data_IF_411514841785
#
_entry.id   IF_411514841785
#
_cell.length_a   1.000
_cell.length_b   1.000
_cell.length_c   1.000
_cell.angle_alpha   90.00
_cell.angle_beta   90.00
_cell.angle_gamma   90.00
#
_symmetry.space_group_name_H-M   'P 1'
#
loop_
_entity.id
_entity.type
_entity.pdbx_description
1 polymer ?
#
# COMPACT_ATOMS: atom_id res chain seq x y z
N UNK A 1 13.37 1.60 5.40
CA UNK A 1 14.89 1.40 6.25
C UNK A 1 15.76 1.34 5.25
N UNK A 2 16.14 0.45 4.65
CA UNK A 2 17.33 -0.15 3.60
C UNK A 2 17.11 0.72 2.82
N UNK A 3 16.46 0.96 2.49
CA UNK A 3 16.77 2.29 0.89
C UNK A 3 16.58 3.73 0.94
N UNK A 4 16.26 4.32 2.31
CA UNK A 4 15.85 5.85 3.09
C UNK A 4 17.51 5.81 3.27
N UNK A 5 17.62 4.70 4.04
CA UNK A 5 19.32 4.67 4.87
C UNK A 5 20.70 4.48 3.87
N UNK A 6 20.50 4.03 2.95
CA UNK A 6 21.27 3.53 2.04
C UNK A 6 22.49 4.43 1.82
N UNK A 7 22.10 6.16 1.42
CA UNK A 7 23.67 6.94 1.41
C UNK A 7 23.84 7.41 2.89
N UNK A 8 23.46 6.72 4.05
CA UNK A 8 24.07 6.83 5.05
C UNK A 8 23.60 7.70 6.36
N UNK A 9 22.19 8.60 5.36
CA UNK A 9 21.50 9.91 5.82
C UNK A 9 20.45 9.08 7.15
N UNK A 10 20.54 9.60 8.44
CA UNK A 10 19.52 9.03 9.23
C UNK A 10 18.19 9.82 8.39
N UNK A 11 16.95 9.19 9.31
CA UNK A 11 15.26 9.08 8.86
C UNK A 11 15.07 10.24 9.92
N UNK A 12 14.24 11.47 9.46
CA UNK A 12 13.46 11.82 10.12
C UNK A 12 12.21 10.87 10.91
N UNK A 13 11.80 11.18 11.82
CA UNK A 13 10.24 10.35 11.89
C UNK A 13 9.46 11.76 12.47
N UNK A 14 8.81 12.30 11.73
CA UNK A 14 7.79 13.44 11.77
C UNK A 14 8.42 14.43 12.41
N UNK A 15 9.74 14.69 12.24
CA UNK A 15 10.45 15.63 13.06
C UNK A 15 10.42 15.50 14.79
N UNK A 16 10.20 14.34 15.12
CA UNK A 16 10.01 14.37 16.69
C UNK A 16 11.29 13.56 17.27
N UNK A 17 12.46 12.75 16.00
CA UNK A 17 13.30 12.20 16.64
C UNK A 17 13.97 12.06 15.21
N UNK A 18 15.39 11.47 14.95
CA UNK A 18 16.21 10.66 14.07
C UNK A 18 16.44 9.76 14.08
N UNK A 19 15.72 8.33 13.27
CA UNK A 19 16.69 7.24 13.23
C UNK A 19 17.52 7.14 12.44
N UNK A 20 19.20 6.69 13.39
CA UNK A 20 20.80 6.88 12.24
C UNK A 20 20.72 5.73 11.47
N UNK A 21 21.30 6.14 10.79
CA UNK A 21 21.29 4.69 9.73
C UNK A 21 22.46 3.70 10.02
N UNK A 22 22.65 2.91 10.40
CA UNK A 22 23.27 1.90 11.40
C UNK A 22 24.13 0.94 10.42
N UNK A 23 23.48 1.38 8.89
CA UNK A 23 23.55 -0.13 8.02
C UNK A 23 24.32 0.65 6.57
N UNK A 24 25.40 1.72 6.56
CA UNK A 24 26.11 2.65 5.86
C UNK A 24 26.65 1.95 4.69
N UNK A 25 27.10 2.40 3.21
CA UNK A 25 27.80 2.01 2.41
C UNK A 25 27.43 0.57 1.69
N UNK A 26 26.31 -0.07 1.98
CA UNK A 26 25.97 -1.22 2.05
C UNK A 26 25.07 -0.87 0.06
N UNK A 27 25.54 -0.80 -0.78
CA UNK A 27 25.37 -0.36 -2.21
C UNK A 27 24.57 -1.21 -2.92
N UNK A 28 25.24 -2.72 -2.88
CA UNK A 28 24.58 -4.01 -3.37
C UNK A 28 23.10 -4.20 -2.24
N UNK A 29 22.89 -4.19 -0.92
CA UNK A 29 21.75 -4.07 -0.51
C UNK A 29 20.69 -3.14 -1.07
N UNK A 30 21.29 -1.79 -1.11
CA UNK A 30 20.21 -1.11 -1.60
C UNK A 30 19.82 -1.15 -2.98
N UNK A 31 20.57 -1.33 -4.04
CA UNK A 31 19.97 -1.96 -5.53
C UNK A 31 19.04 -3.19 -5.09
N UNK A 32 19.48 -3.94 -4.53
CA UNK A 32 18.68 -5.05 -4.26
C UNK A 32 16.72 -4.70 -3.63
N UNK A 33 17.15 -3.96 -2.46
CA UNK A 33 16.29 -3.08 -1.57
C UNK A 33 15.20 -2.60 -3.06
N UNK A 34 15.77 -2.11 -3.37
CA UNK A 34 14.79 -0.81 -4.97
C UNK A 34 14.55 -1.69 -5.60
N UNK A 35 14.94 -2.12 -6.25
CA UNK A 35 14.37 -3.46 -6.93
C UNK A 35 13.34 -4.19 -6.55
N UNK A 36 13.77 -5.01 -5.36
CA UNK A 36 12.30 -5.28 -4.90
C UNK A 36 11.01 -4.63 -4.31
N UNK A 37 11.59 -3.25 -3.86
CA UNK A 37 10.70 -1.98 -3.75
C UNK A 37 9.45 -1.30 -4.73
N UNK A 38 10.14 -1.49 -5.83
CA UNK A 38 9.95 -1.24 -7.21
C UNK A 38 8.74 -2.76 -7.55
N UNK A 39 8.25 -3.81 -8.01
CA UNK A 39 8.58 -4.79 -8.26
C UNK A 39 6.89 -4.81 -7.06
N UNK A 40 7.24 -5.31 -5.76
CA UNK A 40 6.02 -4.98 -4.73
C UNK A 40 4.89 -3.39 -4.49
N UNK A 41 5.49 -2.33 -5.20
CA UNK A 41 4.98 -0.93 -5.21
C UNK A 41 3.83 -1.27 -6.52
N UNK A 42 4.59 -1.52 -8.01
CA UNK A 42 3.60 -2.44 -8.98
C UNK A 42 2.62 -3.07 -8.29
N UNK A 43 2.95 -4.27 -7.65
CA UNK A 43 2.11 -5.08 -7.40
C UNK A 43 1.10 -5.54 -6.31
N UNK A 44 0.87 -4.09 -5.82
CA UNK A 44 -0.21 -3.33 -4.95
C UNK A 44 -0.85 -2.14 -6.01
N UNK A 45 -0.18 -1.72 -6.61
CA UNK A 45 -0.95 -1.00 -7.40
C UNK A 45 -1.55 -1.65 -8.71
N UNK A 46 -1.36 -2.75 -8.92
CA UNK A 46 -2.51 -3.65 -9.80
C UNK A 46 -3.27 -4.20 -9.36
N UNK A 47 -2.87 -5.04 -7.94
CA UNK A 47 -3.80 -5.72 -6.73
C UNK A 47 -5.20 -4.13 -6.73
N UNK A 48 -4.53 -2.97 -6.04
CA UNK A 48 -5.74 -2.19 -5.82
C UNK A 48 -6.51 -1.65 -6.68
N UNK A 49 -5.95 -1.11 -8.16
CA UNK A 49 -6.78 -1.08 -9.32
C UNK A 49 -7.63 -2.02 -9.88
N UNK A 50 -7.60 -3.73 -9.71
CA UNK A 50 -8.56 -4.69 -9.96
C UNK A 50 -9.26 -4.64 -8.78
N UNK A 51 -8.75 -4.67 -7.96
CA UNK A 51 -10.09 -5.01 -6.05
C UNK A 51 -11.33 -3.70 -6.75
N UNK A 52 -10.63 -2.35 -7.14
CA UNK A 52 -11.56 -1.22 -7.27
C UNK A 52 -12.35 -1.27 -8.61
N UNK A 53 -12.07 -2.26 -9.49
CA UNK A 53 -12.64 -2.42 -10.65
C UNK A 53 -13.71 -3.92 -10.37
N UNK A 54 -13.03 -5.10 -9.73
CA UNK A 54 -14.34 -5.91 -9.17
C UNK A 54 -15.29 -5.36 -8.61
N UNK A 55 -14.91 -4.47 -7.50
CA UNK A 55 -16.11 -3.41 -6.87
C UNK A 55 -17.30 -2.80 -7.72
N UNK A 56 -16.32 -2.36 -8.57
CA UNK A 56 -17.36 -1.56 -9.51
C UNK A 56 -18.04 -2.94 -10.97
N UNK A 57 -17.51 -3.77 -11.08
CA UNK A 57 -18.10 -4.62 -11.40
C UNK A 57 -19.49 -5.69 -10.93
N UNK A 58 -19.11 -5.70 -9.60
CA UNK A 58 -20.41 -6.41 -8.38
C UNK A 58 -21.14 -5.28 -8.28
N UNK A 59 -20.78 -4.01 -8.46
CA UNK A 59 -22.19 -2.90 -8.45
C UNK A 59 -23.06 -2.68 -9.67
N UNK A 60 -22.14 -2.93 -10.54
CA UNK A 60 -22.99 -2.24 -12.06
C UNK A 60 -23.46 -3.42 -12.64
N UNK A 61 -23.02 -4.45 -12.59
CA UNK A 61 -23.43 -6.21 -13.82
C UNK A 61 -23.62 -6.77 -12.42
N UNK A 62 -23.23 -7.49 -11.35
CA UNK A 62 -24.10 -8.07 -10.71
C UNK A 62 -25.05 -7.66 -10.07
N UNK A 63 -24.68 -6.63 -9.69
CA UNK A 63 -26.29 -5.66 -8.82
C UNK A 63 -26.07 -6.08 -7.43
N UNK A 64 -25.10 -6.62 -6.79
CA UNK A 64 -24.96 -6.69 -5.34
C UNK A 64 -24.38 -5.38 -4.59
N UNK A 65 -24.29 -5.39 -3.54
CA UNK A 65 -24.30 -4.44 -2.13
C UNK A 65 -22.83 -4.39 -1.71
N UNK A 66 -21.97 -5.20 -2.59
CA UNK A 66 -20.43 -5.12 -2.18
C UNK A 66 -19.97 -3.66 -1.86
N UNK A 67 -20.00 -2.81 -2.96
CA UNK A 67 -19.56 -1.61 -2.73
C UNK A 67 -20.30 -0.55 -1.80
N UNK A 68 -21.71 -0.94 -1.52
CA UNK A 68 -22.25 -0.03 -0.48
C UNK A 68 -22.29 -0.72 0.48
N UNK A 69 -22.06 -1.76 1.09
CA UNK A 69 -21.02 -1.96 2.34
C UNK A 69 -19.42 -1.66 2.62
N UNK A 70 -18.79 -1.39 1.37
CA UNK A 70 -17.85 -0.97 1.79
C UNK A 70 -17.81 0.16 1.96
N UNK A 71 -18.93 1.08 1.44
CA UNK A 71 -19.09 2.99 1.59
C UNK A 71 -19.42 2.96 2.89
N UNK A 72 -20.03 1.96 3.94
CA UNK A 72 -21.27 1.58 5.01
C UNK A 72 -22.51 2.27 4.42
N UNK A 73 -22.81 1.93 3.57
CA UNK A 73 -24.41 2.67 2.72
C UNK A 73 -25.02 1.32 2.59
N UNK A 74 -24.76 0.14 2.95
CA UNK A 74 -25.63 -0.83 2.80
C UNK A 74 -26.91 -0.92 3.82
N UNK A 75 -27.97 -0.31 3.38
CA UNK A 75 -29.14 -1.07 4.18
C UNK A 75 -29.13 -2.29 4.49
N UNK A 76 -29.74 -2.19 6.21
CA UNK A 76 -30.02 -3.53 7.06
C UNK A 76 -31.37 -4.02 6.12
N UNK A 77 -31.36 -4.46 5.99
CA UNK A 77 -32.89 -5.24 5.79
C UNK A 77 -32.93 -6.59 6.73
N UNK A 78 -32.53 -6.11 8.30
CA UNK A 78 -33.49 -6.74 9.44
C UNK A 78 -34.55 -6.68 9.05
N UNK A 79 -35.73 -7.80 8.85
CA UNK A 79 -37.03 -7.06 8.78
C UNK A 79 -37.68 -7.62 10.81
N UNK A 80 -38.11 -6.44 10.56
CA UNK A 80 -38.91 -6.22 11.66
C UNK A 80 -40.26 -6.11 11.33
#
# INVERSE_FOLDING_TARGET
>A
YLISTADGKPISVFGWFDVPATLADAGAQADFAGALHFWLAWSVVVLSVMHGFMALKHHFIDKDDTLKRMLGKSSSDYGV
#
